data_IF_988796345150
#
_entry.id   IF_988796345150
#
_cell.length_a   1.000
_cell.length_b   1.000
_cell.length_c   1.000
_cell.angle_alpha   90.00
_cell.angle_beta   90.00
_cell.angle_gamma   90.00
#
_symmetry.space_group_name_H-M   'P 1'
#
loop_
_entity.id
_entity.type
_entity.pdbx_description
1 polymer ?
#
# COMPACT_ATOMS: atom_id res chain seq x y z
N UNK A 1 -8.79 19.14 -0.70
CA UNK A 1 -8.64 18.74 -2.02
C UNK A 1 -9.90 18.93 -3.22
N UNK A 2 -10.77 19.48 -3.02
CA UNK A 2 -11.87 19.63 -3.72
C UNK A 2 -11.06 21.08 -4.69
N UNK A 3 -10.65 21.70 -4.14
CA UNK A 3 -10.44 23.29 -4.51
C UNK A 3 -9.44 23.29 -5.40
N UNK A 4 -8.48 22.36 -4.94
CA UNK A 4 -7.04 21.82 -6.27
C UNK A 4 -7.29 20.91 -7.67
N UNK A 5 -8.49 20.36 -7.20
CA UNK A 5 -9.22 19.44 -8.00
C UNK A 5 -10.37 20.45 -9.39
N UNK A 6 -10.98 21.52 -8.47
CA UNK A 6 -11.72 22.47 -9.71
C UNK A 6 -10.40 23.33 -10.25
N UNK A 7 -9.70 24.03 -9.67
CA UNK A 7 -8.49 24.62 -10.21
C UNK A 7 -8.04 23.96 -10.89
N UNK A 8 -7.61 22.75 -11.14
CA UNK A 8 -5.95 22.11 -11.76
C UNK A 8 -5.69 22.56 -13.24
N UNK A 9 -6.48 23.30 -14.12
CA UNK A 9 -6.55 23.73 -15.08
C UNK A 9 -6.14 24.50 -15.04
N UNK A 10 -6.04 25.89 -14.36
CA UNK A 10 -5.62 26.83 -14.12
C UNK A 10 -3.70 26.96 -13.79
N UNK A 11 -4.23 25.92 -12.13
CA UNK A 11 -2.55 25.60 -11.84
C UNK A 11 -1.88 24.49 -12.91
N UNK A 12 -2.27 24.18 -13.93
CA UNK A 12 -1.28 23.07 -15.23
C UNK A 12 -1.09 22.09 -13.94
N UNK A 13 -1.94 21.51 -13.41
CA UNK A 13 -1.90 19.80 -12.66
C UNK A 13 -2.99 18.53 -13.00
N UNK A 14 -2.35 17.90 -13.36
CA UNK A 14 -2.68 16.12 -14.13
C UNK A 14 -3.65 16.01 -13.01
N UNK A 15 -4.85 15.63 -14.12
CA UNK A 15 -5.47 14.52 -13.00
C UNK A 15 -5.15 13.93 -12.61
N UNK A 16 -4.39 13.03 -13.30
CA UNK A 16 -3.39 11.48 -12.87
C UNK A 16 -2.50 11.86 -11.28
N UNK A 17 -2.06 13.10 -11.71
CA UNK A 17 -1.24 13.16 -10.19
C UNK A 17 -2.12 13.43 -9.46
N UNK A 18 -2.98 14.04 -9.54
CA UNK A 18 -4.23 14.20 -8.38
C UNK A 18 -4.61 12.87 -7.76
N UNK A 19 -5.01 12.09 -8.87
CA UNK A 19 -5.41 10.95 -8.35
C UNK A 19 -4.72 10.14 -7.76
N UNK A 20 -3.60 9.96 -8.05
CA UNK A 20 -2.46 9.60 -7.30
C UNK A 20 -2.04 9.82 -6.09
N UNK A 21 -2.35 11.34 -6.01
CA UNK A 21 -2.27 12.17 -4.70
C UNK A 21 -3.30 11.55 -3.39
N UNK A 22 -4.73 11.40 -3.87
CA UNK A 22 -5.82 11.12 -3.38
C UNK A 22 -5.76 9.57 -2.90
N UNK A 23 -4.78 8.60 -3.52
CA UNK A 23 -4.83 7.32 -3.18
C UNK A 23 -3.80 7.51 -1.85
N UNK A 24 -2.41 7.93 -2.06
CA UNK A 24 -1.85 8.41 -1.30
C UNK A 24 -2.55 8.64 0.26
N UNK A 25 -3.01 9.43 0.19
CA UNK A 25 -4.18 10.38 0.85
C UNK A 25 -5.17 9.40 1.70
N UNK A 26 -5.86 9.13 0.92
CA UNK A 26 -6.66 7.81 1.45
C UNK A 26 -6.48 6.73 2.45
N UNK A 27 -4.57 6.44 1.31
CA UNK A 27 -3.92 5.16 1.78
C UNK A 27 -3.18 5.71 3.40
N UNK A 28 -3.11 6.91 3.75
CA UNK A 28 -2.83 7.11 5.09
C UNK A 28 -3.65 7.28 5.94
N UNK A 29 -5.34 6.48 5.62
CA UNK A 29 -6.19 6.94 6.23
C UNK A 29 -6.64 5.47 7.12
N UNK A 30 -6.02 4.86 8.20
CA UNK A 30 -6.12 3.95 8.79
C UNK A 30 -7.50 4.59 9.78
N UNK A 31 -8.24 3.67 10.63
CA UNK A 31 -8.58 3.60 11.99
C UNK A 31 -8.51 5.47 12.92
N UNK A 32 -7.97 6.23 12.68
CA UNK A 32 -7.39 7.36 13.08
C UNK A 32 -7.45 8.51 12.36
N UNK A 33 -7.78 8.08 10.74
CA UNK A 33 -8.45 9.06 9.84
C UNK A 33 -9.81 8.71 9.44
N UNK A 34 -10.93 9.58 9.99
CA UNK A 34 -12.44 9.85 9.18
C UNK A 34 -12.33 10.78 8.37
N UNK A 35 -12.45 10.22 7.12
CA UNK A 35 -12.84 11.55 6.06
C UNK A 35 -14.68 11.62 6.91
N UNK A 36 -15.01 12.95 6.73
CA UNK A 36 -15.83 13.73 6.64
C UNK A 36 -16.96 13.31 5.58
N UNK A 37 -17.77 13.22 5.66
CA UNK A 37 -18.92 12.25 4.65
C UNK A 37 -19.35 13.67 3.82
N UNK A 38 -19.39 14.82 4.56
CA UNK A 38 -19.26 16.05 3.44
C UNK A 38 -18.33 16.38 2.29
N UNK A 39 -17.04 16.09 3.19
CA UNK A 39 -16.07 16.50 2.11
C UNK A 39 -16.05 15.19 1.27
N UNK A 40 -16.00 14.33 1.31
CA UNK A 40 -16.13 12.91 0.45
C UNK A 40 -17.02 13.30 -0.89
N UNK A 41 -18.13 13.55 -0.25
CA UNK A 41 -19.74 13.91 -1.31
C UNK A 41 -19.09 15.30 -2.48
N UNK A 42 -18.61 16.26 -1.71
CA UNK A 42 -17.83 17.62 -1.94
C UNK A 42 -16.81 16.68 -3.37
N UNK A 43 -15.58 15.95 -2.68
CA UNK A 43 -14.91 15.48 -3.60
C UNK A 43 -15.03 14.82 -4.71
N UNK A 44 -16.15 13.72 -4.37
CA UNK A 44 -16.92 13.06 -5.62
C UNK A 44 -17.51 14.40 -6.97
N UNK A 45 -18.28 15.30 -6.14
CA UNK A 45 -18.94 16.13 -7.47
C UNK A 45 -17.68 16.68 -8.03
N UNK A 46 -16.27 17.00 -7.32
CA UNK A 46 -15.29 17.25 -8.53
C UNK A 46 -14.59 16.41 -9.30
N UNK A 47 -15.13 15.40 -8.88
CA UNK A 47 -14.38 14.34 -9.66
C UNK A 47 -15.34 14.02 -11.29
N UNK A 48 -16.28 14.03 -10.85
CA UNK A 48 -17.11 14.11 -12.11
C UNK A 48 -17.09 15.05 -12.93
N UNK A 49 -16.75 16.23 -12.35
CA UNK A 49 -16.36 17.23 -13.31
C UNK A 49 -15.14 17.25 -13.99
N UNK A 50 -14.07 16.62 -13.33
CA UNK A 50 -12.81 16.44 -13.46
C UNK A 50 -13.04 15.13 -14.96
N UNK A 51 -13.43 14.44 -14.43
CA UNK A 51 -13.33 12.91 -15.35
C UNK A 51 -14.25 13.24 -16.67
N UNK A 52 -15.15 14.02 -16.63
CA UNK A 52 -16.07 14.68 -17.60
C UNK A 52 -15.16 15.47 -18.64
N UNK A 53 -14.33 16.62 -18.43
CA UNK A 53 -13.36 17.15 -19.16
C UNK A 53 -12.07 16.43 -19.59
N UNK A 54 -11.81 15.43 -19.01
CA UNK A 54 -10.82 15.02 -19.78
C UNK A 54 -10.81 13.11 -19.59
N UNK A 55 -12.07 12.71 -20.06
CA UNK A 55 -12.34 11.48 -19.84
C UNK A 55 -11.41 10.67 -20.73
N UNK A 56 -11.40 10.58 -22.09
CA UNK A 56 -11.07 9.94 -22.90
C UNK A 56 -9.46 9.88 -23.24
N UNK A 57 -9.14 11.26 -22.33
CA UNK A 57 -7.26 10.93 -22.26
C UNK A 57 -7.06 10.11 -20.83
N UNK A 58 -7.87 9.99 -19.79
CA UNK A 58 -7.71 9.37 -18.72
C UNK A 58 -7.89 7.81 -19.06
N UNK A 59 -9.05 7.18 -19.78
CA UNK A 59 -9.25 5.96 -19.88
C UNK A 59 -9.14 5.41 -21.29
N UNK A 60 -7.65 6.16 -22.14
CA UNK A 60 -7.17 6.03 -23.12
C UNK A 60 -8.95 5.47 -24.48
N UNK A 61 -9.85 5.75 -24.12
CA UNK A 61 -11.15 5.32 -24.84
C UNK A 61 -11.35 6.43 -25.80
N UNK A 62 -10.67 6.54 -26.99
CA UNK A 62 -10.81 7.41 -28.12
C UNK A 62 -11.71 7.56 -28.85
N UNK A 63 -12.69 6.16 -29.22
CA UNK A 63 -13.82 5.91 -29.99
C UNK A 63 -15.15 5.87 -29.51
N UNK A 64 -15.51 5.77 -27.89
CA UNK A 64 -16.40 6.08 -27.64
C UNK A 64 -16.75 6.86 -27.38
N UNK A 65 -18.40 7.51 -27.70
CA UNK A 65 -18.85 8.74 -26.84
C UNK A 65 -19.33 8.22 -25.46
N UNK A 66 -19.25 9.22 -24.75
CA UNK A 66 -19.56 8.88 -23.00
C UNK A 66 -20.37 9.96 -22.71
N UNK A 67 -21.13 9.44 -22.15
CA UNK A 67 -22.64 10.23 -21.85
C UNK A 67 -22.16 11.25 -20.15
N UNK A 68 -22.61 12.00 -19.52
CA UNK A 68 -22.15 12.51 -18.54
C UNK A 68 -22.33 11.42 -16.93
N UNK A 69 -24.03 10.66 -17.60
CA UNK A 69 -23.87 9.32 -16.63
C UNK A 69 -22.61 8.80 -16.41
N UNK A 70 -22.33 8.26 -17.38
CA UNK A 70 -20.79 7.07 -17.56
C UNK A 70 -20.08 7.94 -16.75
N UNK A 71 -19.55 9.32 -16.96
CA UNK A 71 -18.85 10.12 -16.35
C UNK A 71 -19.05 10.09 -14.30
N UNK A 72 -19.96 10.41 -14.31
CA UNK A 72 -20.51 10.30 -12.85
C UNK A 72 -19.97 8.97 -12.09
N UNK A 73 -20.55 7.60 -13.18
CA UNK A 73 -19.86 6.28 -12.96
C UNK A 73 -19.00 5.99 -12.34
N UNK A 74 -18.16 6.82 -13.45
CA UNK A 74 -16.68 6.36 -13.49
C UNK A 74 -15.94 7.28 -12.23
N UNK A 75 -16.50 8.36 -11.72
CA UNK A 75 -15.87 9.05 -10.37
C UNK A 75 -16.62 8.22 -9.27
N UNK A 76 -17.51 8.13 -9.24
CA UNK A 76 -18.25 6.99 -8.04
C UNK A 76 -17.19 5.97 -7.86
N UNK A 77 -17.01 4.93 -8.99
CA UNK A 77 -15.81 4.23 -8.88
C UNK A 77 -14.22 4.30 -8.52
N UNK A 78 -13.84 5.53 -8.84
CA UNK A 78 -12.96 6.13 -8.17
C UNK A 78 -13.26 5.93 -6.43
N UNK A 79 -14.07 7.04 -5.79
CA UNK A 79 -13.92 7.32 -4.79
C UNK A 79 -15.00 5.83 -4.37
N UNK A 80 -14.82 4.72 -4.73
CA UNK A 80 -15.08 3.56 -3.96
C UNK A 80 -13.66 3.25 -3.77
N UNK A 81 -13.14 3.30 -4.65
CA UNK A 81 -11.90 2.22 -4.53
C UNK A 81 -11.11 3.28 -3.71
N UNK A 82 -10.82 4.48 -3.81
CA UNK A 82 -10.30 5.47 -2.48
C UNK A 82 -10.72 4.70 -1.30
N UNK A 83 -12.15 4.85 -0.63
CA UNK A 83 -12.32 3.64 0.28
C UNK A 83 -11.96 2.80 0.71
N UNK A 84 -12.17 1.96 -0.12
CA UNK A 84 -11.49 0.50 0.16
C UNK A 84 -9.72 0.69 0.46
N UNK A 85 -9.17 1.51 -0.22
CA UNK A 85 -7.74 1.62 -0.15
C UNK A 85 -7.28 1.83 1.38
N UNK A 86 -8.51 2.77 2.29
CA UNK A 86 -8.49 2.76 3.14
C UNK A 86 -8.68 2.14 4.61
N UNK A 87 -9.38 1.01 3.71
CA UNK A 87 -9.62 -0.33 4.63
C UNK A 87 -8.35 -1.73 4.44
N UNK A 88 -7.75 -1.34 3.21
CA UNK A 88 -6.71 -2.81 3.47
C UNK A 88 -6.14 -3.14 4.19
N UNK A 89 -5.85 -2.40 4.74
CA UNK A 89 -4.68 -2.93 6.44
C UNK A 89 -5.33 -3.18 7.11
N UNK A 90 -6.67 -2.97 7.26
CA UNK A 90 -7.81 -3.35 8.47
C UNK A 90 -6.98 -5.20 8.85
N UNK A 91 -7.00 -5.92 8.60
CA UNK A 91 -6.44 -7.11 8.80
C UNK A 91 -5.19 -7.28 9.18
N UNK A 92 -4.21 -6.38 8.85
CA UNK A 92 -3.27 -6.94 9.15
C UNK A 92 -2.90 -6.11 10.86
N UNK A 93 -2.07 -7.01 11.44
CA UNK A 93 -2.12 -6.68 12.90
C UNK A 93 -0.94 -5.75 13.25
N UNK A 94 0.26 -5.98 12.88
CA UNK A 94 1.32 -4.86 13.29
C UNK A 94 1.74 -3.80 12.47
N UNK A 95 1.29 -4.28 11.17
CA UNK A 95 1.67 -3.03 9.80
C UNK A 95 0.60 -2.38 9.62
N UNK A 96 -0.56 -2.33 10.37
CA UNK A 96 -1.87 -1.92 9.87
C UNK A 96 -2.08 -0.43 9.52
N UNK A 97 -1.08 0.45 10.58
CA UNK A 97 -0.65 2.51 10.46
C UNK A 97 0.36 2.48 9.51
N UNK A 98 0.78 3.07 8.69
CA UNK A 98 1.46 3.52 8.19
C UNK A 98 1.69 5.07 8.60
N UNK A 99 1.48 5.60 9.16
CA UNK A 99 1.84 6.93 10.03
C UNK A 99 2.04 6.60 11.45
N UNK A 100 3.73 6.95 11.81
CA UNK A 100 4.05 6.70 13.36
C UNK A 100 4.32 8.41 13.61
N UNK A 101 4.28 7.70 14.91
CA UNK A 101 4.67 9.62 15.86
C UNK A 101 6.37 9.45 15.43
N UNK A 102 6.80 10.86 14.99
CA UNK A 102 8.63 10.70 14.98
C UNK A 102 9.37 10.48 16.70
N UNK A 103 10.27 9.87 16.55
CA UNK A 103 11.08 9.59 17.52
C UNK A 103 11.09 10.69 18.43
N UNK A 104 11.59 12.29 17.65
CA UNK A 104 11.67 13.48 18.57
C UNK A 104 10.63 13.96 19.03
N UNK A 105 9.35 13.25 19.33
CA UNK A 105 8.47 13.47 20.05
C UNK A 105 7.27 14.53 19.58
N UNK A 106 7.69 15.33 18.59
CA UNK A 106 6.54 16.20 17.79
C UNK A 106 6.14 15.22 16.67
N UNK A 107 4.97 15.73 16.17
CA UNK A 107 4.42 15.35 14.87
C UNK A 107 4.14 13.22 13.87
N UNK A 108 3.85 13.36 13.15
CA UNK A 108 4.14 11.86 12.46
C UNK A 108 5.09 11.96 11.05
N UNK A 109 5.43 10.72 10.95
CA UNK A 109 6.06 10.68 9.90
C UNK A 109 5.53 9.28 8.93
N UNK A 110 5.70 9.40 7.85
CA UNK A 110 5.52 8.21 6.50
C UNK A 110 6.16 7.55 6.62
N UNK A 111 5.63 6.28 7.62
CA UNK A 111 6.46 4.38 7.66
C UNK A 111 6.10 3.53 6.70
N UNK A 112 6.14 3.23 5.37
CA UNK A 112 5.70 1.97 4.82
C UNK A 112 5.56 0.96 5.33
N UNK A 113 4.48 0.06 4.73
CA UNK A 113 4.53 -1.14 5.13
C UNK A 113 5.66 -2.38 5.06
N UNK A 114 6.41 -2.07 4.05
CA UNK A 114 8.02 -2.69 3.81
C UNK A 114 9.20 -2.09 4.19
N UNK A 115 8.91 -1.23 4.78
CA UNK A 115 9.74 -0.49 5.62
C UNK A 115 9.92 -0.93 7.19
N UNK A 116 8.17 -0.53 7.84
CA UNK A 116 8.38 -1.70 9.00
C UNK A 116 8.35 -3.11 8.85
N UNK A 117 8.43 -3.50 8.08
CA UNK A 117 8.37 -5.18 7.50
C UNK A 117 9.75 -5.28 7.83
N UNK A 118 10.74 -4.45 6.88
CA UNK A 118 12.43 -5.23 6.87
C UNK A 118 12.77 -4.35 7.70
N UNK A 119 12.35 -3.28 8.65
CA UNK A 119 12.87 -2.87 9.65
C UNK A 119 13.03 -3.46 11.26
N UNK A 120 11.65 -4.23 11.08
CA UNK A 120 11.49 -5.49 12.22
C UNK A 120 12.25 -6.51 12.17
N UNK A 121 12.70 -6.83 10.57
CA UNK A 121 13.24 -8.30 10.07
C UNK A 121 14.49 -7.91 10.73
N UNK A 122 15.19 -6.98 10.29
CA UNK A 122 16.72 -6.95 10.72
C UNK A 122 16.83 -6.56 12.18
N UNK A 123 15.91 -5.94 13.11
CA UNK A 123 16.40 -5.72 14.12
C UNK A 123 17.18 -6.79 14.94
N UNK A 124 18.12 -6.37 15.80
CA UNK A 124 18.92 -7.01 16.78
C UNK A 124 17.88 -7.73 18.05
N UNK A 125 17.22 -7.18 18.41
CA UNK A 125 16.12 -7.91 19.17
C UNK A 125 15.24 -8.66 18.93
N UNK A 126 15.32 -9.23 17.49
CA UNK A 126 14.22 -10.36 16.89
C UNK A 126 12.64 -10.14 16.94
N UNK A 127 11.93 -9.16 17.11
CA UNK A 127 10.76 -9.24 17.28
C UNK A 127 9.75 -10.10 17.06
N UNK A 128 8.90 -10.71 17.19
CA UNK A 128 7.92 -11.45 16.54
C UNK A 128 7.02 -10.56 15.09
N UNK A 129 7.31 -11.99 14.22
CA UNK A 129 6.82 -11.06 12.89
C UNK A 129 5.21 -11.94 12.32
N UNK A 130 4.38 -11.19 13.14
CA UNK A 130 2.90 -11.54 13.94
C UNK A 130 2.31 -11.89 12.20
N UNK A 131 2.80 -10.60 11.57
CA UNK A 131 1.85 -10.38 10.26
C UNK A 131 2.66 -11.85 9.11
N UNK A 132 3.63 -12.50 9.24
CA UNK A 132 4.21 -13.69 8.25
C UNK A 132 3.41 -14.90 9.05
N UNK A 133 3.07 -15.25 7.77
CA UNK A 133 2.66 -16.81 7.75
C UNK A 133 4.04 -17.76 7.69
N UNK A 134 4.19 -18.66 7.93
CA UNK A 134 5.24 -19.77 7.39
C UNK A 134 4.29 -21.25 6.36
N UNK A 135 4.66 -20.80 5.64
CA UNK A 135 3.94 -22.44 5.03
C UNK A 135 5.06 -23.26 4.77
N UNK A 136 5.18 -24.11 5.35
CA UNK A 136 5.37 -25.32 5.14
C UNK A 136 4.66 -26.08 4.20
N UNK A 137 4.60 -26.16 2.71
CA UNK A 137 3.59 -26.93 1.89
C UNK A 137 4.29 -28.70 1.96
N UNK A 138 4.03 -29.45 2.74
CA UNK A 138 4.41 -30.65 2.73
C UNK A 138 3.37 -31.20 3.69
N UNK A 139 3.09 -32.52 2.71
CA UNK A 139 1.91 -33.65 3.10
C UNK A 139 2.42 -34.08 4.29
N UNK A 140 3.74 -34.03 4.57
CA UNK A 140 4.17 -34.59 6.33
C UNK A 140 3.73 -33.65 7.15
N UNK A 141 3.50 -32.34 7.06
CA UNK A 141 2.69 -31.37 8.33
C UNK A 141 1.09 -31.73 8.53
N UNK A 142 0.74 -32.07 7.23
CA UNK A 142 -0.82 -32.55 7.41
C UNK A 142 -0.86 -33.64 8.27
N UNK A 143 -0.09 -34.65 8.14
CA UNK A 143 -0.27 -35.66 8.69
C UNK A 143 0.29 -35.42 10.41
N UNK A 144 1.22 -34.77 10.84
CA UNK A 144 1.52 -34.32 12.02
C UNK A 144 0.66 -33.44 12.68
N UNK A 145 -0.15 -32.34 12.20
CA UNK A 145 -1.33 -31.81 12.88
C UNK A 145 -2.12 -32.73 13.30
N UNK A 146 -2.62 -33.96 12.42
CA UNK A 146 -3.76 -34.46 13.33
C UNK A 146 -2.57 -35.37 14.65
N UNK A 147 -1.83 -35.26 14.88
CA UNK A 147 -1.01 -36.67 15.73
C UNK A 147 -0.51 -35.72 16.87
N UNK A 148 0.16 -34.14 16.61
CA UNK A 148 0.66 -33.53 17.42
C UNK A 148 -0.46 -32.35 18.91
N UNK A 149 -1.72 -33.26 18.70
CA UNK A 149 -2.38 -32.05 19.77
C UNK A 149 -1.73 -32.72 21.14
N UNK A 150 -0.87 -33.28 21.33
CA UNK A 150 -0.89 -34.00 22.86
C UNK A 150 0.60 -33.31 23.35
N UNK A 151 1.32 -32.65 22.75
CA UNK A 151 2.65 -32.03 23.14
C UNK A 151 3.19 -30.46 22.98
N UNK A 152 2.29 -29.96 23.10
CA UNK A 152 2.30 -28.19 23.01
C UNK A 152 4.33 -27.57 23.78
N UNK A 153 5.29 -28.08 23.16
CA UNK A 153 5.89 -27.34 22.99
C UNK A 153 5.76 -26.07 21.75
N UNK A 154 5.85 -25.09 21.88
CA UNK A 154 5.68 -24.40 20.48
C UNK A 154 7.10 -24.38 20.21
N UNK A 155 7.39 -25.19 18.71
CA UNK A 155 8.79 -25.05 17.94
C UNK A 155 8.92 -23.47 18.01
N UNK A 156 10.00 -23.07 18.33
CA UNK A 156 10.54 -22.14 17.69
C UNK A 156 10.40 -21.61 16.58
N UNK A 157 9.49 -20.68 16.13
CA UNK A 157 9.38 -19.92 14.35
C UNK A 157 10.69 -20.25 14.17
N UNK A 158 11.33 -20.36 12.88
CA UNK A 158 12.85 -20.36 12.92
C UNK A 158 12.59 -18.96 12.57
N UNK A 159 13.52 -17.82 12.81
CA UNK A 159 13.67 -16.15 12.32
C UNK A 159 14.04 -16.68 10.48
N UNK A 160 13.21 -15.33 9.86
CA UNK A 160 13.80 -15.15 8.19
C UNK A 160 15.34 -15.32 8.29
N UNK A 161 15.30 -14.46 8.79
CA UNK A 161 16.91 -14.22 9.00
C UNK A 161 17.80 -15.26 9.69
N UNK A 162 17.79 -16.36 10.38
CA UNK A 162 18.37 -17.49 10.52
C UNK A 162 19.13 -18.65 9.34
N UNK A 163 18.62 -17.54 8.01
CA UNK A 163 19.31 -17.80 6.38
C UNK A 163 20.06 -17.20 6.26
N UNK A 164 21.12 -17.23 5.48
CA UNK A 164 22.19 -16.84 5.21
C UNK A 164 21.69 -16.05 3.76
N UNK A 165 20.71 -15.58 3.26
CA UNK A 165 19.81 -15.27 2.08
C UNK A 165 18.37 -15.20 2.30
N UNK A 166 18.11 -14.22 2.28
CA UNK A 166 16.64 -13.82 2.30
C UNK A 166 16.09 -13.34 0.85
N UNK A 167 14.81 -13.40 0.18
CA UNK A 167 14.41 -12.85 -0.46
C UNK A 167 12.97 -12.16 -0.17
N UNK A 168 13.00 -10.91 -0.27
CA UNK A 168 11.47 -10.51 -0.12
C UNK A 168 10.81 -9.87 -1.57
N UNK A 169 10.03 -10.29 -1.94
CA UNK A 169 9.28 -10.53 -3.47
C UNK A 169 7.93 -9.84 -2.98
N UNK A 170 7.89 -8.30 -3.77
CA UNK A 170 6.83 -7.70 -4.17
C UNK A 170 5.60 -8.14 -5.09
N UNK A 171 4.77 -8.49 -5.32
CA UNK A 171 3.93 -8.47 -5.94
C UNK A 171 2.92 -7.69 -5.74
N UNK A 172 2.81 -6.49 -7.49
CA UNK A 172 2.24 -5.83 -7.57
C UNK A 172 3.25 -4.32 -8.01
N UNK A 173 4.38 -4.45 -8.24
CA UNK A 173 5.47 -3.50 -7.84
C UNK A 173 5.60 -2.49 -6.42
N UNK A 174 7.21 -1.83 -6.99
CA UNK A 174 7.64 -1.32 -5.94
C UNK A 174 8.22 -0.07 -6.84
N UNK A 175 8.56 0.88 -5.50
CA UNK A 175 8.83 2.57 -5.94
C UNK A 175 10.13 2.45 -5.56
N UNK A 176 10.77 3.20 -6.67
CA UNK A 176 12.10 3.92 -6.53
C UNK A 176 12.70 4.17 -4.70
N UNK A 177 11.93 5.10 -4.40
CA UNK A 177 11.82 5.56 -3.04
C UNK A 177 12.04 3.99 -2.11
N UNK A 178 10.81 3.51 -2.16
CA UNK A 178 11.30 2.33 -1.22
C UNK A 178 12.51 1.14 -1.30
N UNK A 179 12.57 1.00 -2.61
CA UNK A 179 13.96 0.24 -2.63
C UNK A 179 15.36 0.83 -1.80
N UNK A 180 15.32 2.35 -2.18
CA UNK A 180 16.09 3.53 -1.11
C UNK A 180 15.64 3.00 0.44
N UNK A 181 14.75 2.98 0.98
CA UNK A 181 14.29 3.05 1.84
C UNK A 181 14.94 1.58 2.55
N UNK A 182 14.40 0.22 2.02
CA UNK A 182 14.77 -0.56 2.41
C UNK A 182 15.72 -1.25 2.38
N UNK A 183 17.10 -0.51 1.35
CA UNK A 183 18.04 -1.23 0.91
C UNK A 183 18.85 -0.57 2.47
N UNK A 184 18.82 1.05 2.93
CA UNK A 184 18.95 1.82 4.00
C UNK A 184 19.07 0.92 5.20
N UNK A 185 17.76 0.35 5.47
CA UNK A 185 17.25 -0.20 6.37
C UNK A 185 18.39 -1.11 7.11
N UNK A 186 18.45 -2.22 5.77
CA UNK A 186 19.49 -3.36 5.61
C UNK A 186 20.51 -2.93 6.02
N UNK A 187 21.33 -2.05 5.54
CA UNK A 187 22.80 -2.02 5.56
C UNK A 187 23.05 -0.94 6.77
N UNK A 188 22.19 -0.18 7.65
CA UNK A 188 22.38 0.45 8.94
C UNK A 188 22.10 -0.78 9.88
N UNK A 189 21.43 -2.17 9.79
CA UNK A 189 21.35 -2.65 10.83
C UNK A 189 22.58 -4.06 11.10
N UNK A 190 23.21 -3.87 10.57
CA UNK A 190 24.76 -4.67 10.26
C UNK A 190 23.96 -5.98 10.23
N UNK A 191 23.55 -6.82 10.10
CA UNK A 191 23.18 -7.73 9.51
C UNK A 191 23.84 -8.43 8.29
N UNK A 192 24.49 -9.74 9.10
CA UNK A 192 25.60 -10.26 7.84
C UNK A 192 24.73 -10.87 6.64
N UNK A 193 23.39 -11.31 7.31
CA UNK A 193 22.30 -11.73 5.94
C UNK A 193 22.27 -10.96 4.64
N UNK A 194 22.12 -11.35 3.55
CA UNK A 194 22.20 -11.13 2.23
C UNK A 194 20.78 -11.03 2.13
N UNK A 195 19.98 -9.77 2.22
CA UNK A 195 18.53 -9.30 1.71
C UNK A 195 18.50 -8.73 0.17
N UNK A 196 17.79 -9.68 -0.39
CA UNK A 196 17.32 -9.32 -2.37
C UNK A 196 16.33 -8.73 -2.05
N UNK A 197 15.66 -7.41 -2.54
CA UNK A 197 13.99 -7.18 -2.87
C UNK A 197 14.39 -7.15 -4.22
N UNK A 198 12.98 -8.00 -4.35
CA UNK A 198 12.74 -8.54 -6.07
C UNK A 198 11.52 -7.65 -6.05
N UNK A 199 10.51 -7.64 -7.03
CA UNK A 199 9.64 -7.17 -7.59
C UNK A 199 8.90 -7.39 -8.86
N UNK A 200 7.51 -7.62 -9.19
CA UNK A 200 7.04 -7.50 -10.74
C UNK A 200 7.14 -6.45 -11.57
N UNK A 201 7.45 -5.61 -10.89
CA UNK A 201 7.82 -4.19 -12.26
C UNK A 201 8.08 -2.88 -10.66
N UNK A 202 8.97 -2.28 -11.56
CA UNK A 202 9.10 -1.13 -10.79
C UNK A 202 8.63 0.10 -11.43
N UNK A 203 7.40 0.96 -10.05
CA UNK A 203 6.59 1.89 -10.75
C UNK A 203 6.85 3.20 -10.34
N UNK A 204 5.82 3.56 -10.73
CA UNK A 204 5.86 5.14 -10.29
C UNK A 204 4.83 5.31 -9.47
N UNK A 205 4.15 6.59 -8.87
CA UNK A 205 3.25 6.66 -7.90
C UNK A 205 1.98 7.06 -9.28
N UNK A 206 2.35 6.95 -10.34
CA UNK A 206 0.70 7.16 -11.12
C UNK A 206 0.96 6.37 -12.61
N UNK A 207 1.51 5.38 -12.40
CA UNK A 207 1.70 4.10 -12.99
C UNK A 207 0.83 2.88 -11.81
N UNK A 208 1.04 2.92 -10.85
CA UNK A 208 0.64 1.81 -9.61
C UNK A 208 -0.71 3.01 -8.94
N UNK A 209 -1.02 4.09 -9.44
CA UNK A 209 -2.62 4.61 -9.27
C UNK A 209 -2.99 3.80 -10.65
N UNK A 210 -3.07 3.90 -11.38
CA UNK A 210 -3.32 3.46 -12.81
C UNK A 210 -3.98 1.94 -12.82
N UNK A 211 -3.24 0.88 -12.29
CA UNK A 211 -3.54 -0.23 -11.90
C UNK A 211 -4.70 -0.59 -10.72
N UNK A 212 -4.41 0.60 -10.44
CA UNK A 212 -5.73 0.59 -9.26
C UNK A 212 -7.33 0.53 -9.28
N UNK A 213 -7.21 1.26 -10.45
CA UNK A 213 -7.82 1.96 -11.16
C UNK A 213 -8.48 1.42 -12.31
N UNK A 214 -7.60 0.72 -12.94
CA UNK A 214 -7.30 -0.30 -14.15
C UNK A 214 -8.16 0.86 -15.40
N UNK A 215 -6.99 1.91 -15.19
CA UNK A 215 -6.80 2.91 -15.95
C UNK A 215 -5.56 2.63 -17.04
#
# INVERSE_FOLDING_TARGET
MRIIIRSRKERKLSIENLLALLIHIYSLSDSEVIFNKQHEENLEQSLIMAVLEEFKTLFDDRERSYTPKDCEMKAKEIMCYLKEISQMRKPIQRYHSVLKPCDAGTGHEYRGVLQQLVDDLVNTDRPDLVDLQHRNDGIKDLLRTGLNILTSKRKSSKHPLDNPTVLLFVVGGVTAEECKQLHRSVITSGVDTVVLIGSTKFVTPVEAMRDVFNL
#
